data_IF_855303471768
#
_entry.id   IF_855303471768
#
_cell.length_a   1.000
_cell.length_b   1.000
_cell.length_c   1.000
_cell.angle_alpha   90.00
_cell.angle_beta   90.00
_cell.angle_gamma   90.00
#
_symmetry.space_group_name_H-M   'P 1'
#
loop_
_entity.id
_entity.type
_entity.pdbx_description
1 polymer ?
#
# COMPACT_ATOMS: atom_id res chain seq x y z
N UNK A 1 0.71 -8.66 -16.41
CA UNK A 1 2.00 -8.86 -14.79
C UNK A 1 2.01 -10.23 -14.33
N UNK A 2 2.99 -10.67 -13.85
CA UNK A 2 2.78 -11.91 -12.87
C UNK A 2 3.47 -11.84 -11.57
N UNK A 3 2.92 -12.31 -10.81
CA UNK A 3 3.96 -12.10 -9.30
C UNK A 3 2.97 -13.26 -8.33
N UNK A 4 4.12 -13.89 -7.41
CA UNK A 4 3.77 -15.34 -6.54
C UNK A 4 2.73 -14.26 -5.35
N UNK A 5 2.77 -12.57 -4.92
CA UNK A 5 2.27 -12.08 -3.83
C UNK A 5 1.67 -10.58 -4.28
N UNK A 6 0.50 -10.73 -4.79
CA UNK A 6 -0.20 -8.73 -5.26
C UNK A 6 -0.18 -8.36 -3.64
N UNK A 7 0.66 -7.08 -3.56
CA UNK A 7 -0.14 -6.40 -1.72
C UNK A 7 -1.12 -4.91 -2.86
N UNK A 8 -1.77 -4.98 -2.10
CA UNK A 8 -3.34 -3.81 -2.32
C UNK A 8 -3.23 -2.30 -1.26
N UNK A 9 -2.04 -1.91 -2.03
CA UNK A 9 -2.06 -1.17 -0.45
C UNK A 9 -0.49 -0.60 -0.16
N UNK A 10 -0.10 0.84 -0.16
CA UNK A 10 1.14 0.91 -0.10
C UNK A 10 1.56 2.03 1.07
N UNK A 11 0.60 1.59 2.37
CA UNK A 11 0.82 2.14 4.31
C UNK A 11 1.59 0.85 4.55
N UNK A 12 1.66 1.44 5.92
CA UNK A 12 2.55 0.35 6.87
C UNK A 12 2.43 -1.10 6.58
N UNK A 13 1.34 -0.81 6.85
CA UNK A 13 1.02 -2.62 6.79
C UNK A 13 1.02 -3.46 5.08
N UNK A 14 0.93 -2.82 4.14
CA UNK A 14 1.30 -3.12 2.68
C UNK A 14 2.66 -3.36 2.89
N UNK A 15 3.60 -2.09 3.22
CA UNK A 15 4.90 -2.28 3.23
C UNK A 15 5.79 -3.23 4.06
N UNK A 16 5.09 -3.56 5.30
CA UNK A 16 5.79 -4.96 6.29
C UNK A 16 5.90 -6.38 5.09
N UNK A 17 4.18 -6.33 4.63
CA UNK A 17 3.69 -7.52 3.71
C UNK A 17 4.80 -7.35 2.57
N UNK A 18 5.45 -6.28 2.18
CA UNK A 18 6.03 -6.29 0.78
C UNK A 18 8.11 -7.07 1.47
N UNK A 19 8.35 -5.95 2.51
CA UNK A 19 9.77 -6.41 2.92
C UNK A 19 9.21 -8.03 2.93
N UNK A 20 8.13 -8.53 4.11
CA UNK A 20 8.30 -9.94 4.47
C UNK A 20 8.50 -10.95 3.20
N UNK A 21 7.24 -10.64 2.67
CA UNK A 21 7.39 -11.38 0.98
C UNK A 21 8.85 -11.51 0.10
N UNK A 22 9.18 -10.30 0.28
CA UNK A 22 10.41 -10.41 -0.72
C UNK A 22 11.35 -10.78 -0.20
N UNK A 23 11.52 -10.84 1.22
CA UNK A 23 12.62 -11.70 2.21
C UNK A 23 12.93 -12.92 2.04
N UNK A 24 11.68 -13.41 1.97
CA UNK A 24 11.77 -15.18 1.52
C UNK A 24 11.56 -15.26 -0.32
N UNK A 25 12.01 -14.40 -0.97
CA UNK A 25 12.16 -14.96 -2.19
C UNK A 25 11.09 -14.84 -3.03
N UNK A 26 9.77 -14.56 -2.46
CA UNK A 26 8.54 -14.46 -3.47
C UNK A 26 8.82 -13.28 -4.36
N UNK A 27 8.49 -13.45 -5.63
CA UNK A 27 8.08 -12.64 -6.19
C UNK A 27 6.98 -11.66 -5.93
N UNK A 28 6.93 -9.96 -5.41
CA UNK A 28 5.89 -9.31 -4.97
C UNK A 28 6.13 -8.33 -5.65
N UNK A 29 4.60 -7.65 -6.10
CA UNK A 29 3.97 -6.55 -6.80
C UNK A 29 3.56 -5.69 -5.65
N UNK A 30 3.30 -4.61 -5.19
CA UNK A 30 2.50 -3.55 -4.32
C UNK A 30 2.13 -3.01 -5.41
N UNK A 31 0.90 -2.47 -5.56
CA UNK A 31 0.17 -1.82 -6.14
C UNK A 31 -1.03 -0.93 -5.49
N UNK A 32 -0.73 0.79 -5.45
CA UNK A 32 -1.20 1.38 -4.79
C UNK A 32 -0.51 2.88 -5.17
N UNK A 33 -0.68 3.90 -4.56
CA UNK A 33 -0.26 4.89 -4.29
C UNK A 33 -0.15 5.70 -2.97
N UNK A 34 1.17 5.42 -2.65
CA UNK A 34 1.82 6.10 -1.05
C UNK A 34 0.77 7.53 -0.12
N UNK A 35 1.13 8.19 -1.24
CA UNK A 35 0.26 9.68 -1.32
C UNK A 35 -0.96 9.54 -0.78
N UNK A 36 -1.92 8.37 -0.79
CA UNK A 36 -3.04 7.54 -0.44
C UNK A 36 -3.05 7.31 0.96
N UNK A 37 -1.83 6.91 1.81
CA UNK A 37 -1.72 6.27 2.78
C UNK A 37 -2.09 7.08 4.16
N UNK A 38 -2.59 6.76 5.24
CA UNK A 38 -3.30 7.14 6.03
C UNK A 38 -2.03 8.51 7.11
N UNK A 39 -0.89 7.81 6.76
CA UNK A 39 0.35 8.27 7.36
C UNK A 39 1.21 9.27 6.91
N UNK A 40 0.55 9.98 5.35
CA UNK A 40 1.19 10.72 4.75
C UNK A 40 1.05 12.32 5.18
N UNK A 41 1.95 12.67 5.34
CA UNK A 41 1.80 13.94 5.56
C UNK A 41 1.57 14.05 7.31
N UNK A 42 1.77 13.31 8.27
CA UNK A 42 1.30 13.50 9.71
C UNK A 42 2.04 13.30 10.55
N UNK A 43 2.49 14.14 11.30
CA UNK A 43 3.81 13.26 12.78
C UNK A 43 3.25 12.38 13.53
N UNK A 44 4.31 11.29 13.72
CA UNK A 44 4.09 9.62 14.14
C UNK A 44 4.85 9.87 15.38
N UNK A 45 4.50 9.57 16.47
CA UNK A 45 5.07 9.74 17.57
C UNK A 45 5.09 8.19 18.52
N UNK A 46 4.35 7.71 17.57
CA UNK A 46 3.68 6.10 18.34
C UNK A 46 3.95 4.88 17.68
N UNK A 47 4.66 5.31 16.82
CA UNK A 47 5.38 3.97 15.71
C UNK A 47 6.89 3.33 16.97
N UNK A 48 5.93 1.61 16.93
CA UNK A 48 7.47 1.26 17.31
C UNK A 48 8.42 1.20 16.63
N UNK A 49 9.76 2.01 17.66
CA UNK A 49 11.25 1.74 16.60
C UNK A 49 11.13 3.35 15.51
N UNK A 50 10.61 3.63 15.56
CA UNK A 50 10.51 5.17 14.91
C UNK A 50 9.85 6.58 15.53
N UNK A 51 10.08 7.64 15.19
CA UNK A 51 9.43 8.85 15.63
C UNK A 51 10.21 9.56 14.51
N UNK A 52 9.20 10.46 13.85
CA UNK A 52 9.44 11.16 12.35
C UNK A 52 8.40 11.59 11.96
N UNK A 53 8.39 12.03 10.37
CA UNK A 53 6.99 12.69 10.16
C UNK A 53 6.94 11.21 9.39
N UNK A 54 5.78 11.10 8.90
CA UNK A 54 4.91 9.79 7.81
C UNK A 54 5.49 9.37 6.85
N UNK A 55 6.04 10.67 6.24
CA UNK A 55 6.46 10.95 4.76
C UNK A 55 8.09 9.72 4.59
N UNK A 56 8.64 10.43 5.69
CA UNK A 56 9.69 9.41 6.45
C UNK A 56 9.83 8.39 6.08
N UNK A 57 8.86 7.63 7.09
CA UNK A 57 8.34 6.29 7.62
C UNK A 57 8.01 5.83 6.39
N UNK A 58 7.50 6.12 5.59
CA UNK A 58 6.81 5.74 3.90
C UNK A 58 7.92 5.32 2.96
N UNK A 59 8.84 6.59 2.93
CA UNK A 59 9.21 6.37 2.18
C UNK A 59 10.82 5.38 2.39
N UNK A 60 11.41 5.60 3.64
CA UNK A 60 11.96 4.47 3.96
C UNK A 60 11.71 2.97 4.01
N UNK A 61 10.18 2.83 4.27
CA UNK A 61 9.46 1.28 4.11
C UNK A 61 10.15 0.81 2.45
N UNK A 62 9.18 2.39 1.59
CA UNK A 62 9.41 1.93 0.22
C UNK A 62 10.96 1.17 -0.21
N UNK A 63 11.86 2.20 0.48
CA UNK A 63 13.14 1.89 -0.07
C UNK A 63 13.63 0.15 0.85
N UNK A 64 12.91 0.11 1.95
CA UNK A 64 13.88 -1.23 2.73
C UNK A 64 12.80 -2.47 1.43
N UNK A 65 11.47 -2.23 0.97
CA UNK A 65 10.98 -3.24 0.64
C UNK A 65 12.00 -3.29 -0.76
N UNK A 66 12.09 -2.03 -1.63
CA UNK A 66 12.86 -2.44 -2.83
C UNK A 66 14.12 -3.02 -2.28
N UNK A 67 15.03 -2.83 -1.82
CA UNK A 67 16.11 -3.34 -1.41
C UNK A 67 16.26 -5.36 -1.31
N UNK A 68 14.98 -5.31 -1.10
CA UNK A 68 14.71 -6.94 -0.93
C UNK A 68 13.53 -7.59 -2.35
N UNK A 69 13.76 -6.58 -3.02
CA UNK A 69 13.28 -6.97 -4.53
C UNK A 69 11.55 -6.88 -4.64
N UNK A 70 11.20 -6.33 -3.98
CA UNK A 70 9.51 -5.76 -4.20
C UNK A 70 9.69 -4.88 -5.38
N UNK A 71 8.53 -4.97 -6.07
CA UNK A 71 8.23 -3.96 -7.10
C UNK A 71 6.94 -3.52 -6.66
N UNK A 72 6.59 -2.08 -7.50
CA UNK A 72 5.95 -1.17 -7.34
C UNK A 72 5.41 -0.54 -8.65
N UNK A 73 3.91 -0.57 -8.12
CA UNK A 73 3.06 0.23 -9.15
C UNK A 73 1.99 0.99 -9.04
N UNK A 74 2.23 2.02 -9.42
CA UNK A 74 1.92 3.37 -8.91
C UNK A 74 0.56 3.62 -9.22
N UNK A 75 -0.43 2.87 -9.46
CA UNK A 75 -1.75 2.66 -9.92
C UNK A 75 -3.09 2.30 -8.80
N UNK A 76 -4.38 2.09 -8.96
CA UNK A 76 -4.89 1.83 -8.51
C UNK A 76 -5.82 0.48 -9.27
N UNK A 77 -6.16 -0.69 -7.72
CA UNK A 77 -6.80 -1.70 -8.52
C UNK A 77 -8.59 -1.12 -8.84
N UNK A 78 -9.09 -1.77 -10.18
CA UNK A 78 -10.69 -1.21 -9.88
C UNK A 78 -11.62 -2.15 -10.42
N UNK A 79 -10.54 -4.04 -11.02
CA UNK A 79 -11.60 -5.06 -10.48
C UNK A 79 -10.55 -6.30 -10.30
N UNK A 80 -11.39 -6.60 -9.58
CA UNK A 80 -10.97 -8.19 -8.99
C UNK A 80 -11.69 -9.49 -9.79
N UNK A 81 -11.08 -10.78 -9.98
CA UNK A 81 -11.64 -11.58 -10.44
C UNK A 81 -10.43 -13.27 -9.90
N UNK A 82 -10.72 -14.14 -10.53
CA UNK A 82 -10.49 -15.36 -10.69
C UNK A 82 -10.25 -16.03 -11.64
N UNK A 83 -9.29 -16.69 -12.35
CA UNK A 83 -9.23 -17.75 -13.38
C UNK A 83 -7.91 -19.19 -12.84
N UNK A 84 -9.21 -20.11 -12.70
CA UNK A 84 -8.28 -21.04 -12.20
C UNK A 84 -8.14 -21.19 -11.05
N UNK A 85 -6.55 -21.02 -10.35
CA UNK A 85 -6.07 -20.91 -9.63
C UNK A 85 -5.33 -19.78 -9.26
N UNK A 86 -5.10 -18.95 -10.20
CA UNK A 86 -4.80 -17.55 -9.78
C UNK A 86 -5.84 -16.32 -9.77
N UNK A 87 -5.61 -15.50 -8.80
CA UNK A 87 -6.48 -14.68 -8.60
C UNK A 87 -5.71 -13.22 -10.01
N UNK A 88 -6.71 -12.50 -10.37
CA UNK A 88 -6.64 -12.07 -11.41
C UNK A 88 -7.14 -10.10 -11.03
N UNK A 89 -6.48 -9.42 -11.27
CA UNK A 89 -7.05 -7.96 -11.23
C UNK A 89 -6.55 -7.23 -12.37
N UNK A 90 -6.87 -5.84 -12.54
CA UNK A 90 -7.08 -5.05 -13.72
C UNK A 90 -6.46 -3.46 -12.63
N UNK A 91 -5.89 -2.74 -13.11
CA UNK A 91 -5.45 -1.39 -12.64
C UNK A 91 -6.30 -0.62 -13.36
N UNK A 92 -6.24 1.18 -12.65
CA UNK A 92 -6.82 2.02 -13.50
C UNK A 92 -6.67 2.06 -14.79
N UNK A 93 -5.33 2.26 -15.02
CA UNK A 93 -4.45 1.87 -16.78
C UNK A 93 -4.79 1.18 -17.62
N UNK A 94 -5.61 -0.01 -17.19
CA UNK A 94 -6.04 -1.12 -17.89
C UNK A 94 -4.82 -2.32 -17.75
N UNK A 95 -3.66 -2.02 -17.00
CA UNK A 95 -2.61 -3.42 -16.65
C UNK A 95 -3.19 -4.25 -15.86
N UNK A 96 -3.20 -5.71 -16.40
CA UNK A 96 -4.34 -6.70 -16.04
C UNK A 96 -2.63 -7.56 -15.14
N UNK A 97 -2.88 -8.17 -14.00
CA UNK A 97 -2.16 -8.61 -12.60
C UNK A 97 -2.94 -9.91 -12.32
N UNK A 98 -1.37 -10.98 -12.43
CA UNK A 98 -1.94 -12.37 -12.43
C UNK A 98 -1.01 -12.60 -10.74
N UNK A 99 -1.83 -12.94 -9.68
CA UNK A 99 -1.38 -13.05 -8.67
C UNK A 99 -1.67 -14.68 -8.17
N UNK A 100 -0.51 -15.72 -6.94
CA UNK A 100 -1.27 -16.95 -6.49
C UNK A 100 -1.80 -16.48 -5.18
N UNK A 101 -1.01 -15.65 -4.81
CA UNK A 101 -1.54 -15.04 -3.31
C UNK A 101 -2.11 -13.28 -3.42
N UNK A 102 -2.72 -12.80 -2.71
CA UNK A 102 -3.26 -11.44 -2.55
C UNK A 102 -3.10 -10.96 -0.77
N UNK A 103 -2.94 -10.10 -0.57
CA UNK A 103 -2.66 -9.02 0.44
C UNK A 103 -3.09 -8.07 0.80
N UNK A 104 -4.61 -7.73 1.25
CA UNK A 104 -5.56 -6.83 0.63
C UNK A 104 -4.62 -5.64 2.14
N UNK A 105 -4.62 -4.19 2.00
CA UNK A 105 -3.69 -2.90 2.97
C UNK A 105 -4.01 -2.13 2.61
N UNK A 106 -5.15 -2.09 1.90
CA UNK A 106 -6.05 -0.49 1.14
C UNK A 106 -6.50 0.24 2.34
N UNK A 107 -6.13 0.01 3.84
CA UNK A 107 -6.32 0.67 4.62
C UNK A 107 -8.07 1.37 4.71
N UNK A 108 -8.42 2.73 5.98
CA UNK A 108 -9.76 3.13 5.37
C UNK A 108 -9.40 4.55 5.56
N UNK A 109 -10.31 4.74 4.74
CA UNK A 109 -11.07 6.45 4.87
C UNK A 109 -11.53 6.90 6.01
N UNK A 110 -11.21 8.18 6.57
CA UNK A 110 -12.20 8.50 7.42
C UNK A 110 -13.62 8.96 7.30
N UNK A 111 -14.38 8.82 7.43
CA UNK A 111 -15.92 8.79 7.31
C UNK A 111 -15.96 10.96 7.58
N UNK A 112 -16.75 11.71 6.94
CA UNK A 112 -16.19 13.01 7.42
C UNK A 112 -17.76 13.17 8.08
N UNK A 113 -17.89 14.26 8.94
CA UNK A 113 -18.97 14.55 9.76
C UNK A 113 -19.80 15.70 8.98
N UNK A 114 -18.98 15.94 8.07
CA UNK A 114 -20.04 17.03 6.95
C UNK A 114 -20.32 18.24 7.79
N UNK A 115 -20.06 18.55 9.30
CA UNK A 115 -20.22 20.21 9.58
C UNK A 115 -19.36 21.35 9.74
N UNK A 116 -19.89 22.36 9.46
CA UNK A 116 -19.22 23.65 9.69
C UNK A 116 -17.49 23.63 9.80
N UNK A 117 -16.56 24.41 9.94
CA UNK A 117 -15.51 24.44 10.22
C UNK A 117 -14.44 23.20 10.06
N UNK A 118 -15.34 22.04 10.03
CA UNK A 118 -14.33 20.69 9.85
C UNK A 118 -13.33 20.45 8.82
N UNK A 119 -13.44 21.13 8.12
CA UNK A 119 -12.13 21.58 7.11
C UNK A 119 -11.10 21.88 7.18
N UNK A 120 -11.21 23.45 7.86
CA UNK A 120 -10.54 24.39 8.25
C UNK A 120 -9.64 24.14 10.18
N UNK A 121 -10.43 23.37 10.79
CA UNK A 121 -10.00 22.64 11.92
C UNK A 121 -9.38 20.95 11.62
N UNK A 122 -9.29 20.55 10.55
CA UNK A 122 -8.68 19.10 10.29
C UNK A 122 -7.66 19.29 11.41
N UNK A 123 -7.19 18.23 12.36
CA UNK A 123 -5.35 18.10 12.66
C UNK A 123 -4.87 19.02 13.66
N UNK A 124 -5.82 20.27 14.10
CA UNK A 124 -5.83 21.53 14.93
C UNK A 124 -5.48 21.10 16.42
#
# INVERSE_FOLDING_TARGET
METDVLIIGCGPAGLQAAIHSSRKKASTLVVGKVINSSVHGTEIENYLGASSDGDTILSEGVGQARSFGAEFLDQNIVTSGKDGDSFVFTTDDGTEIRSKAVIIATGISRKKLGVPGEKELFGK
#
